data_IF_119522249272
#
_entry.id   IF_119522249272
#
_cell.length_a   1.000
_cell.length_b   1.000
_cell.length_c   1.000
_cell.angle_alpha   90.00
_cell.angle_beta   90.00
_cell.angle_gamma   90.00
#
_symmetry.space_group_name_H-M   'P 1'
#
loop_
_entity.id
_entity.type
_entity.pdbx_description
1 polymer ?
#
# COMPACT_ATOMS: atom_id res chain seq x y z
N UNK A 1 13.41 -51.82 -0.94
CA UNK A 1 14.45 -51.30 -1.49
C UNK A 1 13.82 -50.07 -2.62
N UNK A 2 12.92 -49.12 -2.16
CA UNK A 2 12.36 -48.17 -2.82
C UNK A 2 12.86 -46.30 -1.93
N UNK A 3 14.58 -46.63 -2.33
CA UNK A 3 14.23 -44.90 -1.83
C UNK A 3 15.95 -44.14 -2.38
N UNK A 4 15.97 -44.41 -3.97
CA UNK A 4 16.82 -44.12 -4.84
C UNK A 4 16.25 -42.54 -5.82
N UNK A 5 15.19 -42.33 -5.45
CA UNK A 5 14.62 -40.96 -6.58
C UNK A 5 14.10 -39.72 -5.59
N UNK A 6 14.32 -40.08 -3.94
CA UNK A 6 14.07 -38.71 -3.16
C UNK A 6 15.47 -37.88 -3.41
N UNK A 7 16.46 -37.97 -4.17
CA UNK A 7 17.68 -37.25 -3.45
C UNK A 7 18.50 -36.23 -5.13
N UNK A 8 17.44 -36.25 -6.44
CA UNK A 8 18.22 -35.51 -7.23
C UNK A 8 17.00 -34.19 -7.58
N UNK A 9 16.25 -33.65 -6.96
CA UNK A 9 15.45 -32.68 -6.74
C UNK A 9 16.04 -30.90 -5.63
N UNK A 10 17.20 -31.61 -5.17
CA UNK A 10 17.45 -30.48 -3.99
C UNK A 10 19.34 -30.14 -4.42
N UNK A 11 19.17 -29.60 -5.69
CA UNK A 11 20.59 -28.82 -5.72
C UNK A 11 20.63 -27.46 -6.55
N UNK A 12 20.22 -26.42 -6.64
CA UNK A 12 20.66 -25.08 -7.26
C UNK A 12 20.51 -25.25 -8.63
N UNK A 13 20.41 -24.07 -8.91
CA UNK A 13 20.99 -22.52 -9.27
C UNK A 13 20.05 -21.52 -10.05
N UNK A 14 18.82 -21.30 -9.44
CA UNK A 14 17.83 -20.37 -9.94
C UNK A 14 17.51 -19.60 -8.96
N UNK A 15 17.68 -19.72 -7.64
CA UNK A 15 17.07 -19.24 -6.54
C UNK A 15 17.72 -17.30 -6.45
N UNK A 16 19.39 -17.83 -6.67
CA UNK A 16 20.43 -17.22 -6.24
C UNK A 16 20.83 -15.61 -7.18
N UNK A 17 19.85 -16.08 -7.98
CA UNK A 17 19.69 -14.75 -9.56
C UNK A 17 18.93 -13.74 -9.73
N UNK A 18 17.89 -13.89 -8.74
CA UNK A 18 16.91 -12.90 -8.36
C UNK A 18 17.11 -12.01 -7.85
N UNK A 19 18.18 -12.43 -6.28
CA UNK A 19 17.90 -11.69 -5.47
C UNK A 19 19.91 -10.53 -5.80
N UNK A 20 19.88 -10.23 -6.93
CA UNK A 20 21.34 -9.65 -7.64
C UNK A 20 20.88 -8.17 -7.95
N UNK A 21 19.32 -7.86 -8.03
CA UNK A 21 18.85 -7.12 -8.26
C UNK A 21 17.94 -6.01 -7.67
N UNK A 22 18.01 -5.95 -6.89
CA UNK A 22 17.70 -5.27 -5.26
C UNK A 22 18.26 -3.97 -4.72
N UNK A 23 19.66 -3.85 -5.45
CA UNK A 23 20.65 -2.63 -4.87
C UNK A 23 20.96 -2.12 -6.36
N UNK A 24 20.22 -1.41 -6.43
CA UNK A 24 20.66 -0.02 -7.18
C UNK A 24 20.36 1.22 -6.64
N UNK A 25 21.23 1.08 -5.03
CA UNK A 25 21.13 2.43 -4.14
C UNK A 25 21.19 3.49 -4.90
N UNK A 26 19.75 4.21 -5.18
CA UNK A 26 20.19 5.85 -5.69
C UNK A 26 20.59 6.24 -4.09
N UNK A 27 21.31 6.60 -3.95
CA UNK A 27 22.35 7.54 -3.34
C UNK A 27 21.74 8.70 -3.59
N UNK A 28 20.73 9.15 -3.00
CA UNK A 28 21.04 10.65 -2.69
C UNK A 28 20.89 11.18 -1.26
N UNK A 29 22.48 11.31 -0.73
CA UNK A 29 22.87 11.96 0.26
C UNK A 29 21.52 13.03 1.06
N UNK A 30 20.88 12.59 2.10
CA UNK A 30 20.98 13.47 3.22
C UNK A 30 21.68 13.37 4.29
N UNK A 31 22.11 15.05 4.62
CA UNK A 31 23.03 14.84 5.87
C UNK A 31 22.40 14.05 7.16
N UNK A 32 23.57 12.89 7.50
CA UNK A 32 23.81 12.92 8.92
C UNK A 32 23.40 13.58 10.01
N UNK A 33 21.85 13.72 10.51
CA UNK A 33 21.69 14.61 11.80
C UNK A 33 21.21 13.14 12.83
N UNK A 34 22.37 12.84 13.62
CA UNK A 34 22.48 12.95 14.93
C UNK A 34 21.20 11.86 15.27
N UNK A 35 21.60 10.36 16.01
CA UNK A 35 20.91 9.51 16.10
C UNK A 35 19.99 9.74 17.77
N UNK A 36 19.02 9.08 17.66
CA UNK A 36 18.43 8.17 18.47
C UNK A 36 17.87 6.89 18.27
N UNK A 37 18.17 6.07 19.16
CA UNK A 37 17.07 4.70 19.30
C UNK A 37 15.56 5.38 19.96
N UNK A 38 15.30 5.45 18.33
CA UNK A 38 13.66 5.36 18.99
C UNK A 38 13.24 3.94 18.34
N UNK A 39 12.53 3.11 19.35
CA UNK A 39 11.59 2.12 19.30
C UNK A 39 10.85 2.09 17.86
N UNK A 40 11.04 0.84 17.22
CA UNK A 40 10.32 0.42 16.01
C UNK A 40 8.75 0.77 16.04
N UNK A 41 7.83 2.26 16.10
CA UNK A 41 6.85 2.78 15.67
C UNK A 41 7.30 2.42 14.03
N UNK A 42 6.03 1.88 13.35
CA UNK A 42 6.11 1.94 11.96
C UNK A 42 6.40 3.49 11.30
N UNK A 43 7.55 3.28 10.45
CA UNK A 43 7.28 4.79 9.80
C UNK A 43 5.96 5.42 9.08
N UNK A 44 6.17 6.66 9.14
CA UNK A 44 4.88 7.73 8.74
C UNK A 44 4.44 6.65 7.16
N UNK A 45 5.64 6.57 6.32
CA UNK A 45 5.90 5.76 4.59
C UNK A 45 4.87 4.31 5.25
N UNK A 46 5.28 3.83 5.60
CA UNK A 46 4.68 1.98 6.25
C UNK A 46 3.12 2.65 6.69
N UNK A 47 3.15 3.45 7.29
CA UNK A 47 1.42 3.52 7.75
C UNK A 47 0.83 3.99 7.12
N UNK A 48 1.35 5.13 5.92
CA UNK A 48 0.42 5.67 4.59
C UNK A 48 0.35 4.09 3.09
N UNK A 49 1.27 3.30 3.69
CA UNK A 49 1.32 2.07 2.55
C UNK A 49 0.48 1.06 3.19
N UNK A 50 0.42 0.91 4.18
CA UNK A 50 -0.88 0.18 4.97
C UNK A 50 -2.24 0.85 4.59
N UNK A 51 -2.44 1.86 5.00
CA UNK A 51 -3.67 2.13 4.78
C UNK A 51 -4.33 2.48 3.14
N UNK A 52 -2.91 2.58 2.36
CA UNK A 52 -3.31 1.92 0.84
C UNK A 52 -3.79 0.95 0.30
N UNK A 53 -3.15 0.01 1.28
CA UNK A 53 -3.30 -1.34 0.64
C UNK A 53 -4.66 -1.57 1.29
N UNK A 54 -5.13 -1.15 2.24
CA UNK A 54 -6.79 -1.40 3.44
C UNK A 54 -7.43 -0.43 2.16
N UNK A 55 -7.16 0.38 1.56
CA UNK A 55 -8.36 0.85 0.89
C UNK A 55 -8.34 0.35 -0.79
N UNK A 56 -7.24 -0.58 -1.23
CA UNK A 56 -7.67 -1.04 -2.26
C UNK A 56 -8.36 -2.35 -2.02
N UNK A 57 -8.09 -3.02 -0.49
CA UNK A 57 -8.89 -3.75 -0.06
C UNK A 57 -10.59 -3.91 -0.47
N UNK A 58 -11.18 -2.88 0.58
CA UNK A 58 -12.07 -2.33 0.36
C UNK A 58 -12.79 -1.98 -0.88
N UNK A 59 -12.20 -1.37 -1.81
CA UNK A 59 -12.72 -0.79 -3.32
C UNK A 59 -12.91 -2.19 -3.73
N UNK A 60 -12.06 -3.83 -3.70
CA UNK A 60 -12.48 -4.91 -4.51
C UNK A 60 -13.20 -5.42 -3.16
N UNK A 61 -13.57 -5.06 -2.20
CA UNK A 61 -15.20 -5.96 -1.57
C UNK A 61 -16.35 -4.99 -2.01
N UNK A 62 -16.34 -3.86 -1.74
CA UNK A 62 -17.18 -2.92 -2.97
C UNK A 62 -17.96 -3.66 -3.92
N UNK A 63 -16.69 -3.68 -4.88
CA UNK A 63 -17.19 -4.17 -6.21
C UNK A 63 -17.60 -5.55 -6.45
N UNK A 64 -17.43 -6.46 -5.56
CA UNK A 64 -17.84 -7.90 -5.16
C UNK A 64 -18.98 -7.61 -4.42
N UNK A 65 -19.42 -6.75 -3.65
CA UNK A 65 -20.85 -6.72 -3.31
C UNK A 65 -21.58 -5.88 -4.10
N UNK A 66 -21.42 -5.17 -5.41
CA UNK A 66 -22.25 -4.59 -6.04
C UNK A 66 -22.61 -5.53 -6.93
N UNK A 67 -21.96 -6.56 -7.58
CA UNK A 67 -21.70 -7.35 -8.36
C UNK A 67 -23.19 -8.25 -7.73
N UNK A 68 -23.03 -8.59 -6.70
CA UNK A 68 -24.04 -9.40 -5.76
C UNK A 68 -24.91 -8.99 -5.34
N UNK A 69 -25.17 -7.78 -5.38
CA UNK A 69 -26.63 -6.67 -5.87
C UNK A 69 -27.13 -6.66 -7.01
N UNK A 70 -26.26 -6.43 -7.89
CA UNK A 70 -27.05 -6.64 -8.94
C UNK A 70 -27.50 -8.03 -9.48
N UNK A 71 -27.02 -9.01 -8.75
CA UNK A 71 -27.60 -10.26 -8.71
C UNK A 71 -28.72 -10.45 -7.77
N UNK A 72 -29.53 -9.46 -7.16
CA UNK A 72 -30.48 -9.45 -6.32
C UNK A 72 -30.03 -9.66 -5.15
N UNK A 73 -28.52 -10.10 -4.41
CA UNK A 73 -28.45 -10.37 -3.02
C UNK A 73 -28.15 -9.31 -1.93
N UNK A 74 -28.38 -7.86 -2.45
CA UNK A 74 -28.41 -6.84 -1.53
C UNK A 74 -29.24 -5.86 -1.77
N UNK A 75 -30.09 -5.50 -0.81
CA UNK A 75 -30.84 -4.76 -0.79
C UNK A 75 -30.71 -3.03 -1.10
N UNK A 76 -31.46 -2.50 -1.62
CA UNK A 76 -31.11 -1.05 -2.30
C UNK A 76 -31.10 -0.16 -0.77
N UNK A 77 -30.89 -0.60 0.39
CA UNK A 77 -30.91 0.25 1.07
C UNK A 77 -29.30 0.06 1.78
N UNK A 78 -28.98 -1.64 1.55
CA UNK A 78 -27.66 -1.79 1.70
C UNK A 78 -26.55 -1.12 0.72
N UNK A 79 -27.21 -0.86 -0.70
CA UNK A 79 -26.19 -0.02 -1.60
C UNK A 79 -26.28 1.46 -1.11
N UNK A 80 -27.43 2.05 -0.50
CA UNK A 80 -26.92 3.43 0.18
C UNK A 80 -26.00 3.70 0.90
N UNK A 81 -26.27 2.88 1.99
CA UNK A 81 -25.30 3.02 2.85
C UNK A 81 -23.91 2.80 2.34
N UNK A 82 -23.87 1.96 1.77
CA UNK A 82 -22.26 1.66 1.05
C UNK A 82 -21.53 2.52 0.19
N UNK A 83 -22.68 3.29 -0.66
CA UNK A 83 -22.49 4.98 -1.05
C UNK A 83 -21.81 5.86 0.00
N UNK A 84 -22.86 6.38 0.80
CA UNK A 84 -22.77 6.89 1.87
C UNK A 84 -21.25 6.93 2.54
N UNK A 85 -20.87 5.52 2.65
CA UNK A 85 -19.78 5.28 3.47
C UNK A 85 -18.07 5.29 2.48
N UNK A 86 -18.37 5.21 1.23
CA UNK A 86 -17.52 5.63 0.15
C UNK A 86 -17.49 7.06 0.42
N UNK A 87 -18.42 7.72 0.10
CA UNK A 87 -18.63 9.46 -0.08
C UNK A 87 -17.95 9.80 0.87
N UNK A 88 -18.11 9.52 2.14
CA UNK A 88 -17.10 9.77 3.66
C UNK A 88 -15.78 9.73 3.17
N UNK A 89 -15.30 8.65 3.02
CA UNK A 89 -13.75 8.47 2.66
C UNK A 89 -12.95 9.43 1.39
N UNK A 90 -14.16 9.47 0.37
CA UNK A 90 -13.80 10.37 -0.91
C UNK A 90 -13.48 11.69 -0.12
N UNK A 91 -14.58 12.49 0.72
CA UNK A 91 -14.25 13.47 1.21
C UNK A 91 -13.14 13.77 1.98
N UNK A 92 -12.25 12.92 2.92
CA UNK A 92 -11.32 12.65 3.59
C UNK A 92 -9.89 12.63 2.51
N UNK A 93 -10.25 11.52 1.69
CA UNK A 93 -9.01 11.93 0.97
C UNK A 93 -8.75 12.96 -0.35
N UNK A 94 -10.01 14.03 -0.53
CA UNK A 94 -9.78 15.06 -1.03
C UNK A 94 -9.38 16.01 0.27
N UNK A 95 -9.34 16.31 1.64
CA UNK A 95 -8.94 16.87 2.43
C UNK A 95 -7.76 16.86 2.44
N UNK A 96 -7.12 15.47 2.20
CA UNK A 96 -5.71 15.14 2.62
C UNK A 96 -5.12 15.63 0.64
N UNK A 97 -5.51 15.75 -0.32
CA UNK A 97 -5.17 15.63 -1.18
C UNK A 97 -4.94 17.85 -1.25
N UNK A 98 -5.58 18.26 -0.10
CA UNK A 98 -5.92 19.64 -0.49
C UNK A 98 -5.00 20.45 0.15
N UNK A 99 -4.85 19.78 1.13
CA UNK A 99 -3.11 19.78 2.32
C UNK A 99 -1.86 19.34 1.65
N UNK A 100 -1.56 18.66 0.75
CA UNK A 100 -1.14 18.52 0.02
C UNK A 100 -0.20 19.41 -0.93
N UNK A 101 -1.28 19.80 -1.88
CA UNK A 101 -1.17 20.73 -2.51
C UNK A 101 -0.51 22.25 -2.22
N UNK A 102 -1.14 22.84 -0.67
CA UNK A 102 -0.89 23.41 0.22
C UNK A 102 0.37 23.66 0.49
N UNK A 103 0.88 22.39 1.00
CA UNK A 103 2.05 22.33 1.41
C UNK A 103 3.14 22.61 0.03
N UNK A 104 3.13 21.62 -0.38
CA UNK A 104 4.05 22.71 -2.37
C UNK A 104 3.51 23.68 -3.06
N UNK A 105 2.47 24.22 -2.63
CA UNK A 105 2.65 26.05 -2.49
C UNK A 105 3.59 26.60 -1.86
N UNK A 106 3.37 26.11 -0.52
CA UNK A 106 4.38 26.89 0.51
C UNK A 106 5.45 26.81 0.90
N UNK A 107 5.99 25.53 0.07
CA UNK A 107 7.37 25.30 -0.39
C UNK A 107 7.81 25.96 -1.33
N UNK A 108 7.30 26.25 -2.62
CA UNK A 108 7.65 27.00 -3.87
C UNK A 108 7.74 28.28 -3.56
N UNK A 109 6.81 28.48 -2.59
CA UNK A 109 6.80 30.23 -2.19
C UNK A 109 7.63 30.88 -1.49
N UNK A 110 8.41 29.60 -0.54
CA UNK A 110 10.00 29.77 0.13
C UNK A 110 11.05 29.64 -0.47
N UNK A 111 10.69 28.67 -1.89
CA UNK A 111 12.06 29.11 -2.63
C UNK A 111 12.23 30.25 -3.44
N UNK A 112 13.15 30.83 -2.70
CA UNK A 112 14.03 31.80 -3.54
C UNK A 112 15.05 31.89 -3.27
#
# INVERSE_FOLDING_TARGET
>A
MINEIAALTSSSTTDGLLKATSTTRYSASTPDLGGTAEASAPSFSQAVAQVSQEAIDKIKQGEAAAISGVDGQASAQQVVEAVLAAESTLQTAIAIRDKVVSAYQEISRMSI
#
